data_IF_069936384462
#
_entry.id   IF_069936384462
#
_cell.length_a   1.000
_cell.length_b   1.000
_cell.length_c   1.000
_cell.angle_alpha   90.00
_cell.angle_beta   90.00
_cell.angle_gamma   90.00
#
_symmetry.space_group_name_H-M   'P 1'
#
loop_
_entity.id
_entity.type
_entity.pdbx_description
1 polymer ?
#
# COMPACT_ATOMS: atom_id res chain seq x y z
N UNK A 1 9.00 -13.86 14.61
CA UNK A 1 8.93 -15.18 13.45
C UNK A 1 8.92 -16.47 13.49
N UNK A 2 9.31 -16.59 14.32
CA UNK A 2 10.12 -18.67 14.59
C UNK A 2 8.56 -19.39 14.96
N UNK A 3 8.44 -20.44 14.91
CA UNK A 3 7.20 -20.99 14.47
C UNK A 3 7.16 -21.81 16.54
N UNK A 4 8.90 -21.83 17.53
CA UNK A 4 8.78 -22.23 18.67
C UNK A 4 8.31 -20.75 19.74
N UNK A 5 7.63 -19.42 18.75
CA UNK A 5 7.22 -18.04 19.95
C UNK A 5 5.84 -17.85 19.18
N UNK A 6 5.63 -16.62 18.49
CA UNK A 6 4.89 -15.63 18.35
C UNK A 6 4.31 -16.50 16.44
N UNK A 7 5.16 -16.92 16.22
CA UNK A 7 4.74 -17.74 15.10
C UNK A 7 4.07 -16.63 13.57
N UNK A 8 4.58 -15.30 13.56
CA UNK A 8 4.44 -14.60 12.56
C UNK A 8 4.42 -14.87 11.35
N UNK A 9 3.68 -14.99 10.24
CA UNK A 9 4.29 -15.29 8.70
C UNK A 9 4.08 -14.16 7.65
N UNK A 10 3.26 -13.18 8.65
CA UNK A 10 3.45 -11.92 7.34
C UNK A 10 3.39 -10.93 8.24
N UNK A 11 4.20 -9.69 6.96
CA UNK A 11 4.43 -8.39 7.51
C UNK A 11 3.87 -7.55 6.95
N UNK A 12 4.01 -5.89 7.21
CA UNK A 12 3.28 -5.31 6.32
C UNK A 12 4.67 -4.30 6.04
N UNK A 13 5.03 -3.34 5.21
CA UNK A 13 6.39 -2.87 4.68
C UNK A 13 5.92 -1.97 4.13
N UNK A 14 6.67 -0.46 4.22
CA UNK A 14 5.88 0.57 3.54
C UNK A 14 6.90 0.48 2.22
N UNK A 15 6.33 1.19 1.16
CA UNK A 15 6.87 1.81 0.23
C UNK A 15 7.50 3.09 0.21
N UNK A 16 9.36 3.22 -0.17
CA UNK A 16 9.64 4.69 -0.14
C UNK A 16 9.23 5.12 1.02
N UNK A 17 9.91 6.28 1.74
CA UNK A 17 10.19 6.70 3.73
C UNK A 17 8.06 6.72 4.04
N UNK A 18 8.53 6.47 5.58
CA UNK A 18 7.42 7.03 6.05
C UNK A 18 7.53 7.47 7.45
N UNK A 19 6.70 7.58 8.13
CA UNK A 19 7.10 8.47 9.37
C UNK A 19 7.94 7.74 10.38
N UNK A 20 8.46 6.31 10.56
CA UNK A 20 9.76 5.98 10.89
C UNK A 20 11.02 6.08 10.12
N UNK A 21 11.32 6.70 8.89
CA UNK A 21 12.47 6.84 8.81
C UNK A 21 13.07 8.27 8.98
N UNK A 22 14.16 7.96 9.19
CA UNK A 22 15.13 8.92 9.62
C UNK A 22 15.71 10.22 8.23
N UNK A 23 15.20 9.80 7.33
CA UNK A 23 15.05 10.74 6.02
C UNK A 23 13.89 10.54 5.21
N UNK A 24 13.34 11.51 4.74
CA UNK A 24 11.87 11.50 3.54
C UNK A 24 12.98 10.53 2.19
N UNK A 25 12.97 9.52 1.58
CA UNK A 25 13.55 9.28 0.27
C UNK A 25 11.89 8.69 -0.06
N UNK A 26 12.54 8.10 -1.69
CA UNK A 26 11.91 8.23 -2.66
C UNK A 26 12.53 7.49 -4.03
N UNK A 27 12.08 6.48 -4.56
CA UNK A 27 12.56 5.46 -5.54
C UNK A 27 12.57 5.85 -7.00
N UNK A 28 12.22 7.48 -6.81
CA UNK A 28 12.07 7.84 -8.45
C UNK A 28 10.75 9.01 -8.29
N UNK A 29 12.20 10.19 -7.97
CA UNK A 29 11.51 11.41 -8.22
C UNK A 29 11.30 12.35 -9.18
N UNK A 30 11.94 11.45 -10.24
CA UNK A 30 12.18 12.28 -11.73
C UNK A 30 11.25 12.60 -12.48
N UNK A 31 10.23 13.25 -12.71
CA UNK A 31 8.81 13.55 -13.21
C UNK A 31 9.63 13.33 -14.93
N UNK A 32 10.84 13.47 -15.40
CA UNK A 32 11.37 13.35 -16.74
C UNK A 32 11.47 11.93 -16.98
N UNK A 33 11.78 11.08 -16.18
CA UNK A 33 11.90 9.52 -16.13
C UNK A 33 10.58 8.75 -16.08
N UNK A 34 9.70 8.97 -17.39
CA UNK A 34 8.32 8.38 -17.76
C UNK A 34 8.25 6.81 -17.26
N UNK A 35 9.52 6.23 -17.64
CA UNK A 35 9.38 4.72 -18.20
C UNK A 35 10.13 4.09 -16.70
N UNK A 36 10.75 4.88 -15.36
CA UNK A 36 11.23 4.15 -14.38
C UNK A 36 12.46 3.88 -14.27
N UNK A 37 13.26 4.10 -15.25
CA UNK A 37 14.42 3.57 -15.89
C UNK A 37 15.58 4.09 -14.64
N UNK A 38 15.54 5.11 -13.91
CA UNK A 38 16.06 5.43 -12.77
C UNK A 38 15.86 5.06 -11.39
N UNK A 39 15.01 4.05 -11.32
CA UNK A 39 14.41 3.66 -10.29
C UNK A 39 15.31 3.09 -9.20
N UNK A 40 15.44 3.80 -8.42
CA UNK A 40 17.06 3.22 -6.75
C UNK A 40 15.70 2.52 -5.59
N UNK A 41 16.02 1.28 -5.79
CA UNK A 41 15.50 0.35 -4.97
C UNK A 41 16.94 0.13 -3.64
N UNK A 42 17.69 0.82 -3.78
CA UNK A 42 18.89 0.61 -2.58
C UNK A 42 18.79 1.06 -1.32
N UNK A 43 17.74 2.02 -1.22
CA UNK A 43 17.66 2.40 0.34
C UNK A 43 16.93 0.82 0.79
N UNK A 44 15.95 0.33 0.11
CA UNK A 44 15.03 -0.50 0.55
C UNK A 44 15.78 -1.95 0.95
N UNK A 45 17.30 -2.02 -0.19
CA UNK A 45 17.35 -3.05 -0.43
C UNK A 45 18.78 -2.82 1.23
N UNK A 46 19.31 -1.99 1.41
CA UNK A 46 20.35 -1.34 2.54
C UNK A 46 19.63 -1.63 3.69
N UNK A 47 18.19 -1.22 3.72
CA UNK A 47 17.41 -1.19 5.49
C UNK A 47 16.46 -1.60 5.70
N UNK A 48 15.74 -2.26 4.56
CA UNK A 48 14.72 -3.34 5.02
C UNK A 48 15.07 -4.95 4.66
N UNK A 49 15.45 -5.09 3.75
CA UNK A 49 15.84 -6.39 3.55
C UNK A 49 16.70 -7.15 3.89
N UNK A 50 17.75 -6.64 5.10
CA UNK A 50 17.91 -7.27 5.95
C UNK A 50 17.64 -8.03 6.93
N UNK A 51 16.74 -7.17 7.09
CA UNK A 51 15.44 -7.76 8.70
C UNK A 51 14.29 -8.56 8.24
N UNK A 52 13.98 -8.31 6.61
CA UNK A 52 13.42 -9.14 6.33
C UNK A 52 13.96 -11.00 6.01
N UNK A 53 15.38 -10.83 5.75
CA UNK A 53 16.13 -12.00 5.79
C UNK A 53 16.29 -12.98 6.65
N UNK A 54 16.20 -11.75 7.92
CA UNK A 54 16.60 -12.44 9.63
C UNK A 54 14.96 -13.28 9.56
N UNK A 55 13.82 -12.46 9.37
CA UNK A 55 12.66 -12.76 9.56
C UNK A 55 12.04 -14.08 9.05
N UNK A 56 12.27 -13.83 7.96
CA UNK A 56 12.42 -15.05 7.29
C UNK A 56 13.26 -16.34 7.33
N UNK A 57 14.62 -16.22 8.09
CA UNK A 57 15.13 -17.20 8.45
C UNK A 57 14.48 -17.75 9.92
N UNK A 58 14.34 -17.03 10.48
CA UNK A 58 13.79 -17.03 11.65
C UNK A 58 12.18 -17.59 11.77
N UNK A 59 11.27 -17.65 11.02
CA UNK A 59 10.18 -18.03 9.87
C UNK A 59 10.36 -19.69 9.78
N UNK A 60 11.85 -20.09 9.30
CA UNK A 60 11.84 -21.37 8.53
C UNK A 60 11.14 -21.36 7.39
N UNK A 61 10.82 -19.91 6.81
CA UNK A 61 9.64 -20.23 5.57
C UNK A 61 9.67 -19.07 4.94
N UNK A 62 9.20 -18.97 3.61
CA UNK A 62 8.89 -17.37 3.22
C UNK A 62 7.85 -16.32 3.74
N UNK A 63 8.14 -15.29 3.92
CA UNK A 63 7.13 -14.58 4.73
C UNK A 63 6.51 -13.68 3.71
N UNK A 64 4.93 -13.75 3.67
CA UNK A 64 3.88 -12.87 2.85
C UNK A 64 3.63 -11.15 3.69
N UNK A 65 4.41 -10.27 2.26
CA UNK A 65 4.33 -9.09 2.46
C UNK A 65 3.10 -8.37 1.87
N UNK A 66 2.43 -7.40 2.82
CA UNK A 66 1.75 -6.03 2.63
C UNK A 66 2.72 -5.00 2.15
N UNK A 67 2.59 -4.37 0.91
CA UNK A 67 3.25 -3.14 0.42
C UNK A 67 2.38 -2.27 0.76
N UNK A 68 2.73 -0.85 1.75
CA UNK A 68 1.88 -0.18 1.55
C UNK A 68 2.39 1.46 1.34
N UNK A 69 1.89 2.48 0.67
CA UNK A 69 2.61 3.32 0.50
C UNK A 69 2.36 4.79 0.81
N UNK A 70 3.04 5.95 2.22
CA UNK A 70 2.75 6.80 2.18
C UNK A 70 2.47 7.89 1.34
N UNK A 71 3.18 8.05 0.00
CA UNK A 71 3.13 9.49 -0.46
C UNK A 71 3.53 8.80 -2.27
N UNK A 72 2.64 8.86 -2.78
CA UNK A 72 3.35 9.32 -4.32
C UNK A 72 4.42 10.28 -4.33
N UNK A 73 5.70 10.27 -5.32
CA UNK A 73 6.43 10.91 -5.56
C UNK A 73 5.86 13.11 -5.49
N UNK A 74 6.61 13.56 -5.60
CA UNK A 74 6.11 14.82 -4.85
C UNK A 74 5.87 15.72 -6.78
N UNK A 75 6.30 15.61 -7.65
CA UNK A 75 5.67 15.66 -8.25
C UNK A 75 4.08 15.19 -9.15
N UNK A 76 4.00 14.19 -8.51
CA UNK A 76 2.74 13.75 -8.50
C UNK A 76 1.75 14.02 -7.92
N UNK A 77 1.86 14.95 -6.37
CA UNK A 77 0.88 15.44 -5.86
C UNK A 77 0.32 16.89 -5.88
N UNK A 78 -0.57 17.33 -5.95
CA UNK A 78 -1.30 18.83 -5.98
C UNK A 78 -0.48 19.96 -4.80
N UNK A 79 -0.20 19.43 -3.77
CA UNK A 79 0.85 20.11 -3.36
C UNK A 79 2.27 20.03 -3.63
N UNK A 80 2.58 19.43 -4.78
CA UNK A 80 4.19 19.36 -5.02
C UNK A 80 5.20 18.75 -3.64
N UNK A 81 4.36 18.06 -2.55
CA UNK A 81 5.48 17.63 -1.90
C UNK A 81 5.10 16.50 -1.16
N UNK A 82 6.22 15.51 -0.54
CA UNK A 82 5.58 14.27 -0.03
C UNK A 82 4.57 13.82 1.34
N UNK A 83 5.23 15.03 2.22
CA UNK A 83 4.15 15.32 3.13
C UNK A 83 3.45 16.41 3.25
N UNK A 84 2.57 16.77 4.26
CA UNK A 84 1.43 17.28 4.63
C UNK A 84 0.08 17.26 3.28
N UNK A 85 -0.16 16.32 3.52
CA UNK A 85 -1.36 15.64 2.64
C UNK A 85 -1.08 15.87 0.78
N UNK A 86 -1.77 16.92 0.45
CA UNK A 86 -2.13 16.53 -0.82
C UNK A 86 -2.64 15.67 -1.55
N UNK A 87 -3.01 15.51 -2.99
CA UNK A 87 -3.85 14.13 -3.46
C UNK A 87 -3.13 13.81 -4.48
N UNK A 88 -2.89 13.33 -5.45
CA UNK A 88 -2.55 12.38 -6.39
C UNK A 88 -3.46 13.19 -7.09
N UNK A 89 -2.18 13.72 -8.51
CA UNK A 89 -3.23 14.57 -9.54
C UNK A 89 -3.67 13.22 -10.65
N UNK A 90 -4.74 13.42 -10.90
CA UNK A 90 -5.53 12.15 -11.83
C UNK A 90 -4.55 11.48 -12.87
N UNK A 91 -3.74 12.55 -13.57
CA UNK A 91 -2.96 12.47 -14.83
C UNK A 91 -1.49 11.52 -14.56
N UNK A 92 -1.23 11.25 -13.16
CA UNK A 92 -0.57 10.55 -12.61
C UNK A 92 -1.14 9.23 -12.67
N UNK A 93 -2.11 8.85 -12.53
CA UNK A 93 -2.54 7.82 -11.86
C UNK A 93 -1.93 6.59 -12.58
N UNK A 94 -1.96 6.85 -13.49
CA UNK A 94 -1.33 5.62 -14.49
C UNK A 94 -0.10 4.69 -14.34
N UNK A 95 0.91 6.25 -13.79
CA UNK A 95 2.57 6.16 -13.40
C UNK A 95 2.35 6.00 -12.02
N UNK A 96 1.75 6.05 -11.24
CA UNK A 96 1.77 6.21 -10.07
C UNK A 96 1.67 4.31 -9.46
N UNK A 97 0.50 3.79 -10.43
CA UNK A 97 0.10 2.18 -10.68
C UNK A 97 1.39 1.08 -11.18
N UNK A 98 1.95 1.77 -12.04
CA UNK A 98 3.37 1.22 -12.71
C UNK A 98 4.60 1.43 -11.55
N UNK A 99 4.85 2.39 -10.71
CA UNK A 99 5.10 2.33 -10.14
C UNK A 99 5.69 1.51 -8.76
N UNK A 100 4.27 1.59 -8.13
CA UNK A 100 4.08 0.02 -7.37
C UNK A 100 4.15 -0.82 -7.82
N UNK A 101 3.71 -1.16 -8.72
CA UNK A 101 4.47 -2.84 -9.83
C UNK A 101 5.65 -2.91 -9.76
N UNK A 102 6.64 -1.82 -10.55
CA UNK A 102 8.47 -1.59 -10.11
C UNK A 102 8.59 -2.02 -8.76
N UNK A 103 7.97 -1.58 -7.50
CA UNK A 103 7.98 -2.05 -6.52
C UNK A 103 7.97 -3.13 -5.80
N UNK A 104 6.74 -3.73 -6.48
CA UNK A 104 7.02 -5.20 -6.48
C UNK A 104 7.41 -6.07 -6.97
N UNK A 105 7.96 -6.11 -7.88
CA UNK A 105 8.96 -6.83 -9.05
C UNK A 105 10.37 -6.35 -7.96
N UNK A 106 10.76 -5.51 -7.72
CA UNK A 106 12.15 -5.36 -6.91
C UNK A 106 12.20 -6.25 -5.69
N UNK A 107 10.53 -6.25 -5.20
CA UNK A 107 11.37 -7.46 -3.84
C UNK A 107 11.24 -8.72 -4.57
N UNK A 108 10.42 -9.06 -5.35
CA UNK A 108 10.47 -10.47 -6.37
C UNK A 108 11.67 -10.73 -6.87
N UNK A 109 12.46 -10.09 -7.32
CA UNK A 109 13.61 -10.34 -8.26
C UNK A 109 14.34 -10.50 -6.65
N UNK A 110 14.43 -9.90 -5.79
CA UNK A 110 15.34 -10.40 -4.40
C UNK A 110 14.50 -11.67 -3.60
N UNK A 111 13.59 -12.45 -3.94
CA UNK A 111 13.11 -14.05 -3.31
C UNK A 111 12.04 -13.59 -2.81
N UNK A 112 11.69 -11.89 -2.49
CA UNK A 112 10.39 -11.84 -1.22
C UNK A 112 8.85 -12.26 -1.80
N UNK A 113 8.04 -12.76 -1.27
CA UNK A 113 6.78 -12.88 -1.68
C UNK A 113 5.60 -12.14 -1.41
N UNK A 114 5.74 -10.61 -2.25
CA UNK A 114 4.71 -9.92 -2.37
C UNK A 114 3.27 -10.66 -2.26
N UNK A 115 2.33 -10.44 -1.22
CA UNK A 115 0.97 -11.19 -1.52
C UNK A 115 -0.16 -10.40 -1.44
N UNK A 116 -0.28 -8.85 -1.48
CA UNK A 116 -0.83 -7.88 -0.83
C UNK A 116 0.14 -6.44 -1.19
N UNK A 117 -1.01 -5.59 -1.64
CA UNK A 117 -1.19 -3.99 -1.56
C UNK A 117 -2.25 -2.78 -0.84
N UNK A 118 -1.98 -2.07 -0.04
CA UNK A 118 -2.74 -0.95 -0.16
C UNK A 118 -2.92 -0.29 -0.98
N UNK A 119 -3.99 0.37 -1.34
CA UNK A 119 -3.89 1.79 -2.68
C UNK A 119 -3.00 2.95 -1.88
N UNK A 120 -3.39 2.96 0.10
CA UNK A 120 -2.64 4.67 0.41
C UNK A 120 -2.52 3.98 2.06
N UNK A 121 -1.58 4.35 2.45
CA UNK A 121 -1.54 4.10 3.90
C UNK A 121 -2.38 5.60 4.26
N UNK A 122 -3.29 5.00 5.31
CA UNK A 122 -3.66 6.52 6.08
C UNK A 122 -4.59 7.69 4.89
N UNK A 123 -5.36 6.85 4.39
CA UNK A 123 -5.97 8.27 3.41
C UNK A 123 -6.50 9.53 3.64
N UNK A 124 -6.95 9.61 4.94
CA UNK A 124 -7.36 10.98 5.53
C UNK A 124 -6.19 11.50 6.52
N UNK A 125 -5.24 11.36 6.67
CA UNK A 125 -4.22 11.99 7.31
C UNK A 125 -3.47 12.68 6.50
N UNK A 126 -3.29 13.95 7.14
CA UNK A 126 -2.52 15.34 6.64
C UNK A 126 -1.31 15.33 7.89
N UNK A 127 0.05 14.74 7.15
CA UNK A 127 0.84 14.49 8.17
C UNK A 127 2.42 15.33 8.08
N UNK A 128 2.78 15.88 8.97
CA UNK A 128 4.51 16.48 8.89
C UNK A 128 5.07 15.26 8.68
N UNK A 129 5.12 14.59 8.00
CA UNK A 129 5.99 13.36 7.10
C UNK A 129 5.08 12.57 5.89
N UNK A 130 5.41 12.06 5.83
CA UNK A 130 4.72 11.71 3.94
C UNK A 130 3.48 10.96 4.22
N UNK A 131 2.78 11.47 3.19
CA UNK A 131 0.87 11.54 3.56
C UNK A 131 0.34 11.58 1.98
N UNK A 132 -0.35 11.10 1.89
CA UNK A 132 -1.54 11.89 0.73
C UNK A 132 -2.63 11.33 0.87
N UNK A 133 -4.00 12.45 0.72
CA UNK A 133 -5.00 12.30 0.85
C UNK A 133 -6.15 11.74 -0.69
N UNK A 134 -6.54 10.61 0.24
CA UNK A 134 -7.44 10.06 -0.70
C UNK A 134 -8.54 10.57 -1.04
N UNK A 135 -9.95 11.56 -1.57
CA UNK A 135 -11.35 11.27 -1.07
C UNK A 135 -11.83 9.64 -1.39
N UNK A 136 -12.88 9.50 -0.88
CA UNK A 136 -13.69 8.11 -1.39
C UNK A 136 -14.06 8.10 -3.21
N UNK A 137 -14.12 9.18 -3.32
CA UNK A 137 -13.76 8.92 -5.22
C UNK A 137 -12.70 9.19 -5.77
N UNK A 138 -11.69 9.49 -5.16
CA UNK A 138 -10.37 9.47 -5.57
C UNK A 138 -9.68 7.76 -5.17
N UNK A 139 -10.34 7.45 -4.28
CA UNK A 139 -9.71 5.76 -4.10
C UNK A 139 -10.57 5.29 -4.68
N UNK A 140 -11.48 5.01 -5.21
CA UNK A 140 -12.55 4.33 -6.15
C UNK A 140 -12.19 4.48 -7.56
N UNK A 141 -11.56 5.98 -8.05
CA UNK A 141 -11.48 6.14 -9.52
C UNK A 141 -9.85 5.73 -9.57
N UNK A 142 -9.01 5.58 -8.45
CA UNK A 142 -7.33 4.64 -8.58
C UNK A 142 -7.61 3.11 -8.76
N UNK A 143 -8.76 2.79 -7.77
CA UNK A 143 -8.68 1.50 -8.24
C UNK A 143 -8.44 0.55 -9.02
N UNK A 144 -9.29 0.58 -10.26
CA UNK A 144 -9.44 -0.08 -11.45
C UNK A 144 -8.16 0.39 -12.25
N UNK A 145 -7.47 1.41 -11.80
CA UNK A 145 -6.33 1.96 -12.72
C UNK A 145 -5.45 0.72 -12.08
N UNK A 146 -5.08 1.20 -10.96
CA UNK A 146 -4.16 -0.01 -9.97
C UNK A 146 -4.67 -1.23 -10.14
N UNK A 147 -5.57 -2.04 -10.39
CA UNK A 147 -5.95 -3.23 -10.70
C UNK A 147 -5.71 -3.61 -12.23
N UNK A 148 -5.85 -2.98 -13.29
CA UNK A 148 -5.50 -2.76 -14.65
C UNK A 148 -3.72 -3.00 -14.64
N UNK A 149 -3.17 -1.73 -13.68
CA UNK A 149 -1.43 -1.93 -13.94
C UNK A 149 -0.97 -3.38 -13.22
N UNK A 150 -1.77 -3.94 -12.54
CA UNK A 150 -1.24 -5.34 -12.00
C UNK A 150 -1.12 -6.29 -12.84
N UNK A 151 -2.33 -6.34 -13.42
CA UNK A 151 -2.73 -7.34 -14.96
C UNK A 151 -1.60 -7.47 -16.00
N UNK A 152 -1.59 -6.24 -16.49
CA UNK A 152 -0.47 -5.85 -17.66
C UNK A 152 1.18 -6.34 -16.98
N UNK A 153 1.02 -5.79 -15.71
CA UNK A 153 2.35 -6.30 -15.07
C UNK A 153 2.47 -7.66 -14.69
N UNK A 154 1.38 -9.27 -14.84
CA UNK A 154 1.59 -9.87 -14.82
C UNK A 154 1.70 -10.25 -12.88
N UNK A 155 0.76 -9.65 -12.62
CA UNK A 155 0.94 -9.34 -11.08
C UNK A 155 -0.64 -9.65 -10.54
N UNK A 156 -1.61 -10.22 -11.54
CA UNK A 156 -3.12 -10.65 -11.15
C UNK A 156 -3.05 -11.51 -9.68
N UNK A 157 -2.35 -11.90 -8.69
CA UNK A 157 -2.18 -12.90 -8.01
C UNK A 157 -2.45 -11.74 -6.56
N UNK A 158 -1.71 -10.23 -6.98
CA UNK A 158 -1.42 -9.29 -5.90
C UNK A 158 -3.08 -9.11 -5.33
N UNK A 159 -3.53 -8.95 -4.30
CA UNK A 159 -4.25 -8.75 -3.65
C UNK A 159 -4.54 -7.14 -2.99
N UNK A 160 -4.99 -6.84 -3.47
CA UNK A 160 -5.81 -5.31 -2.97
C UNK A 160 -6.48 -4.78 -2.21
N UNK A 161 -5.86 -4.38 -0.67
CA UNK A 161 -6.97 -3.65 0.46
C UNK A 161 -6.86 -2.57 0.48
N UNK A 162 -8.68 -2.30 0.77
CA UNK A 162 -8.81 -0.42 0.65
C UNK A 162 -8.21 0.21 2.49
N UNK A 163 -8.74 1.19 2.22
CA UNK A 163 -8.54 2.08 3.79
C UNK A 163 -7.29 2.17 4.13
N UNK A 164 -6.53 0.97 4.50
CA UNK A 164 -5.21 0.83 5.76
C UNK A 164 -5.29 1.90 6.60
N UNK A 165 -6.17 2.34 7.12
CA UNK A 165 -6.41 3.37 8.32
C UNK A 165 -7.08 2.83 9.45
N UNK A 166 -7.74 3.59 10.75
CA UNK A 166 -8.52 3.30 11.62
C UNK A 166 -10.00 2.87 11.41
N UNK A 167 -10.00 1.91 12.51
CA UNK A 167 -11.57 1.25 12.46
C UNK A 167 -12.82 2.04 12.40
N UNK A 168 -12.94 3.07 13.32
CA UNK A 168 -14.22 4.00 13.28
C UNK A 168 -14.91 4.22 11.71
N UNK A 169 -14.16 4.60 11.03
CA UNK A 169 -14.81 4.51 9.11
C UNK A 169 -14.64 3.42 8.63
N UNK A 170 -14.01 2.43 8.68
CA UNK A 170 -13.98 1.66 7.69
C UNK A 170 -14.87 1.27 6.98
N UNK A 171 -15.82 0.75 7.68
CA UNK A 171 -17.43 0.78 6.97
C UNK A 171 -17.70 1.37 5.71
N UNK A 172 -17.72 2.83 6.42
CA UNK A 172 -18.37 4.23 5.57
C UNK A 172 -17.70 4.31 4.64
N UNK A 173 -16.31 3.94 4.55
CA UNK A 173 -15.14 3.98 3.55
C UNK A 173 -15.35 3.20 2.24
N UNK A 174 -15.34 1.97 2.32
CA UNK A 174 -15.64 0.72 2.06
C UNK A 174 -17.07 0.11 1.03
N UNK A 175 -17.80 0.92 1.97
CA UNK A 175 -19.17 1.35 1.06
C UNK A 175 -19.24 2.07 0.78
N UNK A 176 -18.63 3.49 0.42
CA UNK A 176 -18.47 4.57 -0.87
C UNK A 176 -17.82 3.73 -2.13
N UNK A 177 -16.92 2.81 -1.87
CA UNK A 177 -15.80 2.64 -2.51
C UNK A 177 -16.48 0.91 -3.36
N UNK A 178 -17.00 0.13 -2.62
CA UNK A 178 -17.55 -1.23 -3.36
C UNK A 178 -18.67 -1.04 -3.57
N UNK A 179 -19.34 -1.01 -4.86
CA UNK A 179 -20.25 -1.76 -5.68
C UNK A 179 -20.04 -2.63 -6.68
N UNK A 180 -20.54 -3.08 -7.71
CA UNK A 180 -20.85 -4.18 -8.61
C UNK A 180 -19.43 -4.46 -9.14
N UNK A 181 -19.21 -2.89 -9.48
CA UNK A 181 -17.78 -2.95 -10.58
C UNK A 181 -16.64 -3.07 -10.30
N UNK A 182 -16.39 -2.08 -8.75
CA UNK A 182 -15.09 -2.22 -7.85
C UNK A 182 -15.07 -3.54 -7.15
N UNK A 183 -15.92 -4.38 -6.40
CA UNK A 183 -16.13 -5.43 -5.30
C UNK A 183 -15.33 -6.62 -5.96
N UNK A 184 -15.25 -6.95 -7.54
CA UNK A 184 -14.25 -8.00 -8.09
C UNK A 184 -13.15 -7.96 -7.76
N UNK A 185 -12.28 -6.49 -7.48
CA UNK A 185 -10.94 -5.83 -7.55
C UNK A 185 -10.39 -5.78 -6.15
N UNK A 186 -11.25 -5.78 -4.98
CA UNK A 186 -10.95 -5.60 -3.55
C UNK A 186 -10.71 -7.28 -3.02
N UNK A 187 -9.88 -7.49 -2.36
CA UNK A 187 -9.59 -9.09 -1.58
C UNK A 187 -9.66 -8.44 -0.05
N UNK A 188 -9.82 -7.21 0.33
CA UNK A 188 -10.21 -7.29 1.83
C UNK A 188 -9.86 -5.30 2.48
N UNK A 189 -10.06 -5.33 3.12
CA UNK A 189 -9.83 -3.91 4.16
C UNK A 189 -8.83 -3.94 5.38
N UNK A 190 -7.75 -3.03 5.01
CA UNK A 190 -7.05 -3.26 6.35
C UNK A 190 -7.22 -2.38 7.34
N UNK A 191 -6.97 -2.35 8.63
CA UNK A 191 -7.30 -1.45 9.70
C UNK A 191 -6.35 -1.22 10.36
N UNK A 192 -6.06 -0.31 11.14
CA UNK A 192 -5.23 0.05 11.88
C UNK A 192 -5.73 0.79 12.93
N UNK A 193 -5.33 0.47 14.48
CA UNK A 193 -6.35 0.50 15.83
C UNK A 193 -5.82 1.41 16.69
N UNK A 194 -5.37 2.79 16.28
CA UNK A 194 -4.81 4.15 16.86
C UNK A 194 -6.31 4.78 17.58
N UNK A 195 -7.88 4.69 17.06
CA UNK A 195 -8.88 5.60 17.24
C UNK A 195 -9.69 4.43 18.08
N UNK A 196 -9.63 3.42 18.90
CA UNK A 196 -10.21 2.60 19.75
C UNK A 196 -11.16 1.35 19.02
N UNK A 197 -12.02 1.17 20.04
CA UNK A 197 -12.51 -0.44 19.63
C UNK A 197 -12.74 -0.61 17.97
N UNK A 198 -13.93 0.34 18.01
CA UNK A 198 -14.87 0.51 16.92
C UNK A 198 -15.10 -1.01 16.06
N UNK A 199 -15.08 -1.93 16.75
CA UNK A 199 -15.35 -3.68 16.04
C UNK A 199 -16.44 -3.45 15.45
N UNK A 200 -17.39 -2.68 15.59
CA UNK A 200 -18.74 -2.75 15.16
C UNK A 200 -18.89 -2.70 13.75
N UNK A 201 -17.37 -1.44 13.29
CA UNK A 201 -17.68 -1.52 11.09
C UNK A 201 -16.76 -2.75 11.03
N UNK A 202 -16.28 -3.76 11.80
CA UNK A 202 -15.70 -4.59 11.29
C UNK A 202 -16.90 -5.69 11.25
N UNK A 203 -17.77 -5.87 12.03
CA UNK A 203 -18.69 -6.90 12.08
C UNK A 203 -19.65 -6.25 10.42
N UNK A 204 -19.79 -4.96 10.49
CA UNK A 204 -20.64 -4.31 9.67
C UNK A 204 -19.99 -4.50 7.66
N UNK A 205 -18.62 -4.31 7.47
CA UNK A 205 -17.89 -5.15 6.32
C UNK A 205 -17.93 -6.37 6.43
N UNK A 206 -18.10 -7.55 7.40
CA UNK A 206 -18.19 -8.98 7.57
C UNK A 206 -19.59 -9.18 6.58
N UNK A 207 -20.76 -8.67 7.72
CA UNK A 207 -22.03 -8.32 7.42
C UNK A 207 -21.81 -8.37 5.93
N UNK A 208 -21.90 -7.18 5.07
CA UNK A 208 -21.97 -6.54 4.31
C UNK A 208 -21.44 -7.03 2.59
N UNK A 209 -20.16 -7.67 3.07
CA UNK A 209 -18.87 -8.16 2.34
C UNK A 209 -18.26 -9.44 2.67
N UNK A 210 -19.23 -10.40 2.84
CA UNK A 210 -18.87 -12.04 3.37
C UNK A 210 -17.51 -12.02 3.36
N UNK A 211 -16.95 -11.80 1.34
CA UNK A 211 -16.03 -12.57 0.62
C UNK A 211 -14.65 -12.20 0.61
N UNK A 212 -14.96 -9.91 1.61
CA UNK A 212 -13.58 -9.76 1.70
C UNK A 212 -13.15 -9.88 3.48
N UNK A 213 -11.38 -10.27 3.07
CA UNK A 213 -10.48 -10.09 4.92
C UNK A 213 -10.59 -8.96 5.40
#
# INVERSE_FOLDING_TARGET
FSPAKMGYDRVRIHMDSCDFCAEMYEADGDEADAALERFDFSRTEELILPMLRDAQAAAGRPLKIMLSPWSPPAYMKTNGERCHGGSLRPEYAGRWAEYICRYIREFQARGFAVERISLQNEPKAVQTWDSCVYTDEQEKAFLPVMHAALARNGLDDIEIFLWDHNKERAFERASAILDETTRPMVAGVACHWYSGAHFENLDMIRSAYPELK
#
